data_IF_342016829819
#
_entry.id   IF_342016829819
#
_cell.length_a   1.000
_cell.length_b   1.000
_cell.length_c   1.000
_cell.angle_alpha   90.00
_cell.angle_beta   90.00
_cell.angle_gamma   90.00
#
_symmetry.space_group_name_H-M   'P 1'
#
loop_
_entity.id
_entity.type
_entity.pdbx_description
1 polymer ?
#
# COMPACT_ATOMS: atom_id res chain seq x y z
N UNK A 1 26.79 3.40 10.45
CA UNK A 1 26.41 3.73 9.18
C UNK A 1 25.51 3.04 8.40
N UNK A 2 26.35 1.97 7.97
CA UNK A 2 25.95 0.53 7.06
C UNK A 2 25.10 -0.40 7.56
N UNK A 3 24.56 -0.66 8.84
CA UNK A 3 23.90 -1.30 9.92
C UNK A 3 22.36 -0.73 9.70
N UNK A 4 22.54 0.64 9.72
CA UNK A 4 21.07 1.20 10.10
C UNK A 4 20.19 1.41 8.49
N UNK A 5 21.04 1.32 7.53
CA UNK A 5 20.78 1.28 6.14
C UNK A 5 20.47 -0.19 5.43
N UNK A 6 20.88 -1.07 6.02
CA UNK A 6 20.22 -2.15 6.20
C UNK A 6 19.49 -2.62 6.70
N UNK A 7 18.74 -2.01 8.00
CA UNK A 7 17.78 -2.74 8.70
C UNK A 7 16.57 -2.17 8.08
N UNK A 8 16.50 -0.55 7.11
CA UNK A 8 15.54 0.16 6.68
C UNK A 8 15.32 -0.54 5.29
N UNK A 9 16.36 -1.39 4.23
CA UNK A 9 16.34 -2.40 2.99
C UNK A 9 15.13 -3.08 3.53
N UNK A 10 16.01 -4.10 4.22
CA UNK A 10 14.93 -5.25 5.12
C UNK A 10 13.41 -4.98 4.95
N UNK A 11 12.90 -3.82 5.60
CA UNK A 11 11.34 -3.96 6.04
C UNK A 11 10.58 -4.05 5.01
N UNK A 12 10.75 -3.54 4.10
CA UNK A 12 10.18 -3.68 2.37
C UNK A 12 10.25 -4.78 1.87
N UNK A 13 11.64 -5.69 1.97
CA UNK A 13 11.88 -6.61 1.59
C UNK A 13 11.18 -7.98 2.43
N UNK A 14 11.26 -8.02 3.69
CA UNK A 14 10.22 -8.46 4.74
C UNK A 14 9.12 -8.54 4.66
N UNK A 15 8.46 -7.50 4.48
CA UNK A 15 7.03 -7.29 4.46
C UNK A 15 6.52 -8.34 2.69
N UNK A 16 7.29 -8.09 1.48
CA UNK A 16 7.28 -9.01 0.46
C UNK A 16 7.54 -9.94 0.81
N UNK A 17 7.88 -10.49 1.40
CA UNK A 17 8.68 -12.25 1.31
C UNK A 17 7.46 -12.56 2.26
N UNK A 18 6.76 -11.61 3.07
CA UNK A 18 5.51 -12.08 4.15
C UNK A 18 4.22 -12.66 3.11
N UNK A 19 3.99 -11.25 2.67
CA UNK A 19 3.07 -11.36 1.10
C UNK A 19 2.83 -12.64 0.55
N UNK A 20 4.54 -12.93 0.02
CA UNK A 20 4.56 -13.82 -1.08
C UNK A 20 4.42 -15.25 -0.04
N UNK A 21 5.00 -15.55 0.91
CA UNK A 21 4.43 -16.61 1.75
C UNK A 21 2.96 -17.46 1.80
N UNK A 22 2.30 -15.91 2.65
CA UNK A 22 0.73 -16.07 2.81
C UNK A 22 -0.17 -15.96 1.47
N UNK A 23 0.79 -15.29 0.39
CA UNK A 23 -0.77 -15.17 -0.62
C UNK A 23 -1.77 -16.36 -1.21
N UNK A 24 -0.73 -17.88 -1.26
CA UNK A 24 -0.75 -19.17 -1.52
C UNK A 24 -1.50 -19.54 -0.57
N UNK A 25 -1.46 -19.19 0.54
CA UNK A 25 -2.96 -19.72 1.95
C UNK A 25 -3.84 -18.92 1.94
N UNK A 26 -4.06 -18.12 1.32
CA UNK A 26 -5.41 -17.47 1.28
C UNK A 26 -6.69 -17.87 0.80
N UNK A 27 -7.62 -18.21 1.53
CA UNK A 27 -8.97 -19.08 1.31
C UNK A 27 -9.90 -17.93 0.43
N UNK A 28 -9.66 -16.68 0.86
CA UNK A 28 -10.95 -15.31 0.36
C UNK A 28 -10.27 -15.46 -0.97
N UNK A 29 -11.04 -15.41 -2.34
CA UNK A 29 -10.55 -15.60 -3.52
C UNK A 29 -10.96 -13.95 -3.69
N UNK A 30 -11.54 -13.35 -3.54
CA UNK A 30 -11.74 -11.69 -3.36
C UNK A 30 -10.59 -11.08 -2.92
N UNK A 31 -9.62 -11.38 -1.41
CA UNK A 31 -8.40 -10.92 -1.15
C UNK A 31 -7.55 -11.73 -1.95
N UNK A 32 -7.55 -12.83 -2.50
CA UNK A 32 -5.94 -12.87 -3.42
C UNK A 32 -6.26 -12.05 -4.50
N UNK A 33 -7.55 -11.72 -5.46
CA UNK A 33 -7.25 -10.86 -6.45
C UNK A 33 -6.61 -9.58 -5.97
N UNK A 34 -7.19 -8.95 -5.46
CA UNK A 34 -6.46 -8.09 -4.54
C UNK A 34 -4.76 -7.95 -4.51
N UNK A 35 -4.05 -9.11 -4.45
CA UNK A 35 -2.88 -9.28 -3.56
C UNK A 35 -2.12 -9.24 -5.20
N UNK A 36 -3.24 -9.96 -6.26
CA UNK A 36 -2.44 -10.04 -7.58
C UNK A 36 -2.45 -8.81 -8.44
N UNK A 37 -3.29 -7.84 -7.68
CA UNK A 37 -3.42 -6.02 -8.21
C UNK A 37 -2.32 -5.32 -7.73
N UNK A 38 -1.56 -5.56 -6.56
CA UNK A 38 -1.18 -5.35 -5.64
C UNK A 38 0.43 -4.73 -6.11
N UNK A 39 0.89 -3.36 -5.96
CA UNK A 39 1.60 -2.94 -6.89
C UNK A 39 2.59 -1.55 -5.09
N UNK A 40 3.83 -1.86 -5.83
CA UNK A 40 4.80 -0.82 -4.31
C UNK A 40 5.36 0.39 -5.09
N UNK A 41 4.88 0.92 -4.15
CA UNK A 41 4.99 2.08 -5.32
C UNK A 41 6.20 3.29 -4.27
N UNK A 42 7.28 3.53 -4.92
CA UNK A 42 8.05 4.69 -4.21
C UNK A 42 7.26 6.27 -4.39
N UNK A 43 7.41 6.62 -3.18
CA UNK A 43 6.65 7.93 -2.90
C UNK A 43 8.55 8.59 -2.07
N UNK A 44 8.54 10.23 -2.33
CA UNK A 44 9.50 10.85 -2.03
C UNK A 44 8.86 11.61 -0.72
N UNK A 45 10.15 11.98 0.44
CA UNK A 45 9.75 13.04 0.96
C UNK A 45 8.98 12.09 2.39
N UNK A 46 8.50 10.82 2.62
CA UNK A 46 7.57 10.47 3.48
C UNK A 46 8.44 9.75 4.69
N UNK A 47 9.44 9.03 3.91
CA UNK A 47 10.05 8.12 4.87
C UNK A 47 11.39 8.73 5.29
N UNK A 48 12.58 8.73 6.06
CA UNK A 48 13.97 8.75 5.89
C UNK A 48 14.72 7.81 5.01
N UNK A 49 14.01 6.94 4.73
CA UNK A 49 14.24 5.93 4.15
C UNK A 49 13.86 5.95 2.29
N UNK A 50 14.30 6.47 1.57
CA UNK A 50 14.34 6.90 0.46
C UNK A 50 14.08 5.41 -0.20
N UNK A 51 14.36 3.92 -0.07
CA UNK A 51 14.22 2.78 -0.55
C UNK A 51 13.24 2.12 -0.43
N UNK A 52 12.44 3.03 0.38
CA UNK A 52 10.72 2.24 1.41
C UNK A 52 9.92 2.51 -0.15
N UNK A 53 9.02 1.07 -0.01
CA UNK A 53 8.47 0.76 -1.00
C UNK A 53 6.37 0.94 -0.39
N UNK A 54 5.71 1.68 -1.35
CA UNK A 54 4.30 1.60 -0.56
C UNK A 54 3.11 0.71 -1.44
N UNK A 55 2.60 -0.13 -0.41
CA UNK A 55 1.86 -1.36 -0.91
C UNK A 55 0.24 -0.21 -1.79
N UNK A 56 0.20 -0.36 -2.76
CA UNK A 56 -1.39 0.18 -3.56
C UNK A 56 -1.25 -1.12 -4.28
N UNK A 57 -3.17 -1.50 -4.16
CA UNK A 57 -3.91 -2.05 -5.15
C UNK A 57 -4.15 -1.19 -6.48
N UNK A 58 -3.64 -1.40 -7.43
CA UNK A 58 -3.86 -0.68 -8.94
C UNK A 58 -4.60 -1.49 -9.57
N UNK A 59 -6.48 -1.34 -9.87
CA UNK A 59 -6.85 -2.12 -10.86
C UNK A 59 -8.03 -1.49 -11.41
N UNK A 60 -9.06 -1.77 -12.79
CA UNK A 60 -10.18 -1.33 -13.27
C UNK A 60 -9.46 -0.47 -14.27
N UNK A 61 -10.45 0.11 -15.17
CA UNK A 61 -10.12 1.07 -15.80
C UNK A 61 -11.33 1.73 -16.35
N UNK A 62 -10.95 3.27 -15.87
CA UNK A 62 -12.12 4.37 -16.44
C UNK A 62 -11.93 5.34 -15.50
N UNK A 63 -12.55 6.23 -14.92
CA UNK A 63 -12.32 7.11 -13.69
C UNK A 63 -11.77 6.81 -12.81
N UNK A 64 -10.96 7.25 -12.22
CA UNK A 64 -10.35 7.47 -11.11
C UNK A 64 -10.65 7.61 -9.66
N UNK A 65 -10.58 6.84 -9.07
CA UNK A 65 -11.60 6.44 -7.98
C UNK A 65 -10.29 5.54 -6.43
N UNK A 66 -10.21 6.55 -5.27
CA UNK A 66 -10.00 6.56 -4.26
C UNK A 66 -10.12 5.91 -3.07
N UNK A 67 -9.61 4.72 -2.45
CA UNK A 67 -10.36 3.96 -1.87
C UNK A 67 -9.88 4.01 -0.33
N UNK A 68 -10.12 4.83 0.41
CA UNK A 68 -9.13 4.76 1.85
C UNK A 68 -9.86 4.45 3.01
N UNK A 69 -9.03 3.14 3.53
CA UNK A 69 -9.61 2.36 4.54
C UNK A 69 -9.65 3.04 5.80
N UNK A 70 -10.18 2.55 6.41
CA UNK A 70 -10.78 2.78 8.46
C UNK A 70 -9.23 2.80 9.12
N UNK A 71 -9.03 3.40 10.22
CA UNK A 71 -8.39 3.16 11.24
C UNK A 71 -7.94 1.61 11.54
N UNK A 72 -6.70 1.32 11.54
CA UNK A 72 -6.02 -0.10 11.96
C UNK A 72 -6.80 -0.87 10.70
N UNK A 73 -6.84 -0.65 9.75
CA UNK A 73 -7.27 -1.57 8.52
C UNK A 73 -6.11 -1.45 7.24
N UNK A 74 -6.33 -2.38 6.59
CA UNK A 74 -5.79 -2.32 5.39
C UNK A 74 -6.63 -2.09 3.89
N UNK A 75 -5.73 -2.55 2.69
CA UNK A 75 -6.44 -2.20 1.29
C UNK A 75 -7.52 -3.97 1.23
N UNK A 76 -7.34 -4.98 2.24
CA UNK A 76 -8.47 -6.18 2.22
C UNK A 76 -9.66 -5.41 2.63
N UNK A 77 -10.11 -4.34 2.98
CA UNK A 77 -10.80 -4.10 3.99
C UNK A 77 -12.09 -3.76 2.23
N UNK A 78 -11.35 -3.07 0.75
CA UNK A 78 -12.24 -3.01 -0.03
C UNK A 78 -12.24 -4.38 -0.77
N UNK A 79 -11.51 -5.57 -0.57
CA UNK A 79 -12.07 -6.98 -1.34
C UNK A 79 -12.84 -7.28 -1.66
N UNK A 80 -14.36 -7.26 -1.31
CA UNK A 80 -15.82 -7.04 -1.69
C UNK A 80 -16.08 -6.04 -2.56
N UNK A 81 -15.55 -4.82 -1.95
CA UNK A 81 -16.47 -3.37 -2.90
C UNK A 81 -15.75 -3.36 -4.40
N UNK A 82 -14.59 -3.92 -4.18
CA UNK A 82 -13.47 -3.38 -5.34
C UNK A 82 -13.97 -4.37 -6.97
N UNK A 83 -14.33 -5.77 -6.52
CA UNK A 83 -14.79 -6.56 -8.23
C UNK A 83 -16.15 -5.39 -8.81
N UNK A 84 -16.84 -4.86 -7.86
CA UNK A 84 -18.31 -4.21 -8.62
C UNK A 84 -17.81 -2.63 -9.42
N UNK A 85 -16.69 -1.99 -8.51
CA UNK A 85 -16.12 -0.33 -8.98
C UNK A 85 -15.27 -0.57 -10.01
N UNK A 86 -14.02 -1.69 -10.02
CA UNK A 86 -13.32 -2.03 -10.96
C UNK A 86 -13.57 -2.01 -12.30
N UNK A 87 -15.05 -2.44 -12.65
CA UNK A 87 -16.02 -2.45 -14.27
C UNK A 87 -15.70 -0.84 -14.85
N UNK A 88 -16.07 -0.17 -14.25
CA UNK A 88 -16.13 0.97 -15.05
C UNK A 88 -15.09 2.50 -14.65
N UNK A 89 -14.33 1.78 -13.45
CA UNK A 89 -13.31 2.77 -12.58
C UNK A 89 -12.08 2.42 -12.54
N UNK A 90 -11.06 3.23 -12.44
CA UNK A 90 -9.49 2.87 -11.98
C UNK A 90 -9.49 3.24 -10.89
N UNK A 91 -9.66 1.88 -9.96
CA UNK A 91 -9.39 2.25 -8.57
C UNK A 91 -7.94 2.04 -7.93
N UNK A 92 -7.59 3.00 -7.32
CA UNK A 92 -6.15 2.96 -6.04
C UNK A 92 -6.82 2.68 -5.06
N UNK A 93 -5.97 1.66 -4.20
CA UNK A 93 -6.72 1.38 -2.87
C UNK A 93 -4.98 1.33 -2.18
N UNK A 94 -4.41 2.26 -1.44
CA UNK A 94 -3.00 1.99 -0.95
C UNK A 94 -3.59 1.36 0.67
N UNK A 95 -2.59 0.72 1.15
CA UNK A 95 -2.72 1.24 2.69
C UNK A 95 -2.08 2.43 3.39
N UNK A 96 -2.66 2.87 4.28
CA UNK A 96 -2.59 4.08 5.01
C UNK A 96 -1.17 4.51 5.10
N UNK A 97 -0.18 5.09 5.21
CA UNK A 97 0.79 5.17 5.96
C UNK A 97 0.92 5.29 7.49
N UNK A 98 1.42 4.16 8.00
CA UNK A 98 1.97 3.91 9.30
C UNK A 98 0.47 2.49 9.60
N UNK A 99 0.19 2.02 8.59
CA UNK A 99 -1.18 0.96 8.46
C UNK A 99 -0.67 -0.14 7.68
N UNK A 100 -1.73 -1.43 7.50
CA UNK A 100 -1.40 -2.58 6.82
C UNK A 100 0.29 -3.11 6.73
N UNK A 101 0.28 -3.36 5.46
CA UNK A 101 1.74 -3.60 4.93
C UNK A 101 2.48 -2.69 4.62
N UNK A 102 2.31 -1.10 5.23
CA UNK A 102 3.25 -0.08 4.86
C UNK A 102 4.61 -0.34 5.60
N UNK A 103 5.62 -0.21 4.88
CA UNK A 103 6.97 -0.11 5.58
C UNK A 103 6.93 0.43 7.09
N UNK A 104 7.49 -0.29 8.04
CA UNK A 104 7.27 1.04 9.30
C UNK A 104 8.83 1.02 9.74
N UNK A 105 9.84 1.75 8.82
CA UNK A 105 11.09 1.63 8.66
C UNK A 105 11.39 2.95 10.26
N UNK A 106 12.32 2.70 11.20
CA UNK A 106 13.38 3.81 11.78
C UNK A 106 13.39 4.68 11.93
N UNK A 107 12.40 5.13 12.47
CA UNK A 107 12.55 6.97 12.46
C UNK A 107 11.47 7.54 11.41
N UNK A 108 10.36 7.19 11.28
CA UNK A 108 9.50 7.20 10.49
C UNK A 108 8.42 7.94 11.82
N UNK A 109 7.62 9.13 10.61
CA UNK A 109 7.26 10.12 11.83
C UNK A 109 5.85 9.97 11.02
N UNK A 110 5.23 9.83 12.08
CA UNK A 110 3.38 9.47 11.71
C UNK A 110 2.72 11.00 12.21
N UNK A 111 1.60 11.27 11.79
CA UNK A 111 0.41 12.35 11.67
C UNK A 111 -0.04 12.67 10.34
N UNK A 112 -1.24 13.84 10.47
CA UNK A 112 -1.66 14.04 8.92
C UNK A 112 -0.78 14.84 8.24
N UNK A 113 0.32 15.12 8.48
CA UNK A 113 1.43 15.60 7.44
C UNK A 113 2.18 15.02 6.21
N UNK A 114 1.97 13.53 7.00
CA UNK A 114 3.15 12.35 6.06
C UNK A 114 1.87 11.82 5.55
N UNK A 115 0.67 11.72 6.41
CA UNK A 115 -0.40 11.33 5.69
C UNK A 115 -0.84 11.50 4.41
N UNK A 116 -0.53 13.39 4.17
CA UNK A 116 -0.78 13.64 3.29
C UNK A 116 0.11 13.83 1.79
N UNK A 117 1.25 14.04 2.58
CA UNK A 117 2.20 13.56 1.91
C UNK A 117 2.52 12.08 1.12
N UNK A 118 1.83 11.08 1.45
CA UNK A 118 1.47 10.01 1.07
C UNK A 118 0.11 9.38 0.16
N UNK A 119 -0.56 9.90 0.07
CA UNK A 119 -1.78 10.25 -0.40
C UNK A 119 -2.16 11.13 -1.28
N UNK A 120 -1.26 12.20 -1.51
CA UNK A 120 -1.28 12.93 -2.35
C UNK A 120 -0.18 12.71 -3.91
N UNK A 121 0.48 11.73 -3.76
CA UNK A 121 1.11 11.61 -5.11
C UNK A 121 0.09 10.85 -6.16
N UNK A 122 -0.50 9.67 -4.85
CA UNK A 122 -0.99 8.51 -5.76
C UNK A 122 -2.64 8.87 -5.95
N UNK A 123 -2.84 10.10 -6.37
CA UNK A 123 -3.90 10.32 -6.62
C UNK A 123 -3.95 12.29 -7.13
N UNK A 124 -2.94 11.76 -8.70
CA UNK A 124 -3.00 12.87 -9.42
C UNK A 124 -4.25 13.49 -9.29
N UNK A 125 -4.18 14.86 -9.19
CA UNK A 125 -5.30 16.14 -9.21
C UNK A 125 -5.91 16.26 -10.73
N UNK A 126 -5.73 15.30 -11.71
CA UNK A 126 -6.15 15.46 -13.12
C UNK A 126 -5.53 14.51 -14.23
#
# INVERSE_FOLDING_TARGET
MNQELNKNIDSTNATKAYINDIKDQIIDKQASKLFEDLQWIKLEDISPNNSDLFPTVLTGNGEKVLLIHGFDSCFLEYRRLAPFLKKNNKLIIPDLYGFGFCPRSSGNKYGYKYLMKHLNPLFPYY
#
